data_IF_306822345383
#
_entry.id   IF_306822345383
#
_cell.length_a   1.000
_cell.length_b   1.000
_cell.length_c   1.000
_cell.angle_alpha   90.00
_cell.angle_beta   90.00
_cell.angle_gamma   90.00
#
_symmetry.space_group_name_H-M   'P 1'
#
loop_
_entity.id
_entity.type
_entity.pdbx_description
1 polymer ?
#
# COMPACT_ATOMS: atom_id res chain seq x y z
N UNK A 1 5.25 7.85 -8.69
CA UNK A 1 4.70 8.63 -8.88
C UNK A 1 4.40 9.82 -8.14
N UNK A 2 4.95 10.94 -8.13
CA UNK A 2 4.94 11.86 -7.06
C UNK A 2 3.29 12.75 -7.52
N UNK A 3 2.62 12.92 -6.01
CA UNK A 3 1.40 13.50 -6.02
C UNK A 3 1.65 14.91 -5.52
N UNK A 4 0.22 15.96 -5.11
CA UNK A 4 0.43 16.88 -4.70
C UNK A 4 0.71 16.65 -2.99
N UNK A 5 1.46 17.97 -2.62
CA UNK A 5 1.55 17.85 -1.32
C UNK A 5 2.83 17.44 -0.75
N UNK A 6 3.36 16.91 -1.85
CA UNK A 6 5.04 16.05 -1.17
C UNK A 6 4.54 14.32 -1.15
N UNK A 7 3.90 14.10 -1.78
CA UNK A 7 3.09 12.63 -1.86
C UNK A 7 3.89 11.97 -2.50
N UNK A 8 3.76 10.74 -2.10
CA UNK A 8 4.10 9.88 -3.46
C UNK A 8 3.76 8.40 -3.12
N UNK A 9 3.30 8.21 -4.79
CA UNK A 9 2.63 6.88 -4.75
C UNK A 9 3.99 6.10 -5.39
N UNK A 10 3.70 4.93 -5.39
CA UNK A 10 5.16 3.74 -5.25
C UNK A 10 4.41 2.53 -6.10
N UNK A 11 4.56 1.84 -7.04
CA UNK A 11 4.23 0.74 -7.34
C UNK A 11 5.39 -0.33 -7.85
N UNK A 12 5.78 -1.35 -7.77
CA UNK A 12 6.95 -2.22 -7.72
C UNK A 12 5.89 -3.50 -7.99
N UNK A 13 6.27 -4.07 -9.66
CA UNK A 13 6.07 -5.57 -9.38
C UNK A 13 7.63 -6.42 -9.57
N UNK A 14 7.58 -7.48 -8.78
CA UNK A 14 8.65 -8.60 -8.59
C UNK A 14 8.47 -9.93 -9.25
N UNK A 15 9.36 -10.66 -9.13
CA UNK A 15 9.13 -12.14 -9.32
C UNK A 15 7.78 -12.96 -9.04
N UNK A 16 7.69 -14.09 -8.93
CA UNK A 16 6.77 -14.69 -8.05
C UNK A 16 5.78 -14.14 -7.03
N UNK A 17 4.92 -12.89 -7.76
CA UNK A 17 3.51 -12.43 -7.08
C UNK A 17 4.05 -11.70 -6.14
N UNK A 18 5.66 -11.31 -6.30
CA UNK A 18 6.14 -10.19 -5.33
C UNK A 18 5.50 -8.60 -5.48
N UNK A 19 5.03 -8.05 -4.74
CA UNK A 19 4.82 -6.24 -5.26
C UNK A 19 4.91 -5.38 -3.98
N UNK A 20 4.97 -4.25 -4.55
CA UNK A 20 4.79 -2.95 -3.06
C UNK A 20 3.74 -2.27 -4.21
N UNK A 21 2.26 -1.68 -3.07
CA UNK A 21 2.03 -0.64 -3.74
C UNK A 21 1.80 -0.08 -2.51
N UNK A 22 3.15 1.22 -2.14
CA UNK A 22 3.24 1.90 -1.30
C UNK A 22 2.95 3.92 -1.07
N UNK A 23 2.13 4.25 -0.54
CA UNK A 23 1.96 6.12 -0.36
C UNK A 23 2.45 6.92 0.95
N UNK A 24 3.43 7.07 0.92
CA UNK A 24 3.94 7.86 1.18
C UNK A 24 4.21 9.65 1.30
N UNK A 25 4.33 10.21 2.41
CA UNK A 25 4.66 11.96 2.88
C UNK A 25 6.07 11.84 3.01
N UNK A 26 6.77 12.38 2.22
CA UNK A 26 8.23 12.73 2.78
C UNK A 26 8.62 11.15 3.35
N UNK A 27 9.40 10.83 4.40
CA UNK A 27 9.76 9.24 4.68
C UNK A 27 8.74 8.67 5.41
N UNK A 28 7.72 9.23 5.53
CA UNK A 28 6.40 8.15 6.30
C UNK A 28 5.82 7.43 5.42
N UNK A 29 5.80 6.33 5.82
CA UNK A 29 5.03 5.54 4.89
C UNK A 29 3.23 5.71 5.75
N UNK A 30 2.37 6.31 4.49
CA UNK A 30 0.80 6.12 5.28
C UNK A 30 0.36 5.03 5.07
N UNK A 31 0.69 4.32 3.52
CA UNK A 31 -0.23 2.88 3.32
C UNK A 31 0.61 2.25 2.72
N UNK A 32 1.16 1.10 2.81
CA UNK A 32 1.46 0.19 2.20
C UNK A 32 0.93 -1.34 2.13
N UNK A 33 0.93 -2.12 0.75
CA UNK A 33 0.57 -3.35 0.56
C UNK A 33 1.77 -4.25 -0.10
N UNK A 34 2.16 -5.23 0.26
CA UNK A 34 3.22 -5.77 -0.21
C UNK A 34 3.48 -7.06 -0.15
N UNK A 35 3.69 -7.89 -0.81
CA UNK A 35 4.06 -9.33 -0.93
C UNK A 35 5.28 -9.93 -1.09
N UNK A 36 6.24 -10.64 0.08
CA UNK A 36 7.21 -11.57 -0.15
C UNK A 36 7.29 -12.37 -0.27
N UNK A 37 7.86 -13.58 -0.73
CA UNK A 37 8.35 -14.78 -0.21
C UNK A 37 8.02 -15.26 0.99
N UNK A 38 8.57 -14.33 1.97
CA UNK A 38 8.97 -14.75 3.65
C UNK A 38 7.46 -14.27 4.40
N UNK A 39 7.13 -13.33 4.09
CA UNK A 39 5.91 -12.36 4.51
C UNK A 39 4.05 -13.04 4.16
N UNK A 40 4.13 -13.34 3.04
CA UNK A 40 2.82 -13.44 2.32
C UNK A 40 2.47 -12.18 2.25
N UNK A 41 1.12 -11.91 1.61
CA UNK A 41 0.50 -10.25 1.38
C UNK A 41 0.45 -10.12 3.07
N UNK A 42 0.66 -8.30 3.09
CA UNK A 42 1.05 -7.58 4.30
C UNK A 42 -0.13 -6.35 3.65
N UNK A 43 -0.34 -5.92 5.07
CA UNK A 43 -0.81 -4.67 4.56
C UNK A 43 -0.53 -4.09 5.78
N UNK A 44 -0.14 -2.49 5.75
CA UNK A 44 0.38 -1.74 6.15
C UNK A 44 -1.10 -0.30 6.47
N UNK A 45 -1.73 0.02 7.34
CA UNK A 45 -2.42 1.32 7.25
C UNK A 45 -2.49 1.79 8.33
N UNK A 46 -2.99 3.50 8.97
CA UNK A 46 -3.52 3.79 10.16
C UNK A 46 -1.94 3.51 11.49
N UNK A 47 -1.09 3.36 10.86
CA UNK A 47 0.06 2.74 11.72
C UNK A 47 -0.22 1.22 12.03
N UNK A 48 -0.73 0.65 11.77
CA UNK A 48 -0.63 -0.75 11.86
C UNK A 48 -0.94 -1.75 10.67
N UNK A 49 -0.13 -2.98 11.05
CA UNK A 49 0.53 -3.93 10.12
C UNK A 49 -0.52 -5.19 10.67
N UNK A 50 -0.83 -5.96 9.52
CA UNK A 50 -1.36 -7.20 9.67
C UNK A 50 -1.45 -8.12 8.57
N UNK A 51 -1.59 -9.18 8.33
CA UNK A 51 -1.75 -10.05 7.45
C UNK A 51 -2.90 -9.77 6.07
N UNK A 52 -2.92 -9.63 4.96
CA UNK A 52 -3.83 -9.35 4.53
C UNK A 52 -4.17 -10.73 2.95
N UNK A 53 -5.48 -10.60 3.10
CA UNK A 53 -6.22 -11.40 1.53
C UNK A 53 -7.27 -10.79 0.92
N UNK A 54 -6.76 -11.25 -0.27
CA UNK A 54 -7.59 -10.66 -1.30
C UNK A 54 -8.11 -12.12 -2.35
N UNK A 55 -9.06 -11.73 -2.77
CA UNK A 55 -9.60 -12.54 -3.91
C UNK A 55 -9.53 -12.38 -5.33
N UNK A 56 -9.14 -11.41 -6.02
CA UNK A 56 -8.66 -10.34 -6.91
C UNK A 56 -8.23 -9.56 -6.99
N UNK A 57 -7.27 -8.67 -7.78
CA UNK A 57 -5.86 -8.14 -7.85
C UNK A 57 -7.64 -6.89 -7.97
N UNK A 58 -8.61 -6.56 -8.53
CA UNK A 58 -9.31 -5.29 -7.97
C UNK A 58 -9.86 -5.19 -6.80
N UNK A 59 -10.09 -6.40 -5.63
CA UNK A 59 -10.12 -5.94 -4.27
C UNK A 59 -8.91 -5.44 -3.72
N UNK A 60 -7.71 -5.88 -4.35
CA UNK A 60 -6.36 -5.35 -3.84
C UNK A 60 -6.42 -4.08 -3.99
N UNK A 61 -6.71 -3.93 -5.61
CA UNK A 61 -6.72 -1.94 -5.97
C UNK A 61 -7.81 -1.04 -4.89
N UNK A 62 -9.10 -1.77 -4.62
CA UNK A 62 -9.96 -0.91 -3.92
C UNK A 62 -9.50 -0.44 -2.65
N UNK A 63 -8.59 -1.85 -1.79
CA UNK A 63 -8.77 -1.50 -0.84
C UNK A 63 -7.56 -0.46 -0.44
N UNK A 64 -6.96 -0.67 -1.51
CA UNK A 64 -5.70 0.25 -1.30
C UNK A 64 -6.03 1.45 -1.59
N UNK A 65 -7.05 1.82 -2.90
CA UNK A 65 -7.50 3.00 -2.90
C UNK A 65 -8.41 4.12 -1.85
N UNK A 66 -9.26 2.94 -1.23
CA UNK A 66 -9.76 3.25 0.02
C UNK A 66 -8.89 3.84 1.43
N UNK A 67 -7.50 3.23 1.39
CA UNK A 67 -6.94 3.49 2.55
C UNK A 67 -5.93 4.65 2.58
N UNK A 68 -5.38 5.17 1.31
CA UNK A 68 -4.77 5.70 0.42
C UNK A 68 -5.94 7.43 1.02
N UNK A 69 -7.22 6.99 0.26
CA UNK A 69 -8.17 8.03 1.04
C UNK A 69 -7.99 8.78 2.20
N UNK A 70 -8.67 7.97 3.01
CA UNK A 70 -8.53 7.33 4.29
C UNK A 70 -7.24 8.55 5.06
N UNK A 71 -6.55 7.76 4.32
CA UNK A 71 -4.53 8.49 4.92
C UNK A 71 -4.83 9.88 4.50
N UNK A 72 -5.29 9.97 3.35
CA UNK A 72 -4.97 11.94 3.07
C UNK A 72 -5.94 12.70 3.65
N UNK A 73 -7.00 12.09 4.14
CA UNK A 73 -8.02 12.84 4.76
C UNK A 73 -7.47 13.30 6.29
N UNK A 74 -6.39 12.38 7.18
CA UNK A 74 -6.02 12.49 8.46
C UNK A 74 -4.96 13.10 8.66
N UNK A 75 -4.22 13.87 7.79
CA UNK A 75 -2.90 15.08 7.53
C UNK A 75 -2.81 15.88 6.71
#
# INVERSE_FOLDING_TARGET
MVLAGGKVLEMRLGRDLEYVLRLRKGRHILVEYCSTRASGHVRRARGRQSAYQFKSVEQLRYDFERDAEDAQRQG
#
